data_IF_030556765373
#
_entry.id   IF_030556765373
#
_cell.length_a   1.000
_cell.length_b   1.000
_cell.length_c   1.000
_cell.angle_alpha   90.00
_cell.angle_beta   90.00
_cell.angle_gamma   90.00
#
_symmetry.space_group_name_H-M   'P 1'
#
loop_
_entity.id
_entity.type
_entity.pdbx_description
1 polymer ?
#
# COMPACT_ATOMS: atom_id res chain seq x y z
N UNK A 1 -2.36 -0.87 3.00
CA UNK A 1 -0.83 -1.77 1.75
C UNK A 1 -0.57 -3.06 2.59
N UNK A 2 -0.72 -3.84 1.85
CA UNK A 2 -0.22 -5.10 2.29
C UNK A 2 1.17 -5.68 1.23
N UNK A 3 1.70 -6.77 1.21
CA UNK A 3 2.83 -8.01 0.84
C UNK A 3 1.70 -9.29 0.01
N UNK A 4 3.04 -9.74 -0.80
CA UNK A 4 2.41 -10.81 -1.62
C UNK A 4 1.48 -11.78 -0.29
N UNK A 5 2.18 -12.18 0.77
CA UNK A 5 1.44 -13.08 1.72
C UNK A 5 0.76 -12.13 2.66
N UNK A 6 -0.18 -11.28 1.99
CA UNK A 6 -1.41 -10.85 2.79
C UNK A 6 -1.10 -10.01 3.68
N UNK A 7 0.50 -9.80 4.11
CA UNK A 7 0.33 -8.95 5.60
C UNK A 7 0.83 -7.65 5.36
N UNK A 8 -0.38 -7.04 6.41
CA UNK A 8 -0.23 -5.59 6.63
C UNK A 8 1.03 -4.68 7.05
N UNK A 9 1.62 -4.09 5.88
CA UNK A 9 2.93 -3.42 5.68
C UNK A 9 2.66 -2.17 6.20
N UNK A 10 1.00 -1.40 5.81
CA UNK A 10 1.34 0.18 6.45
C UNK A 10 -0.21 0.32 5.73
N UNK A 11 -0.49 1.69 6.58
CA UNK A 11 -2.19 2.49 6.02
C UNK A 11 -1.69 3.64 6.03
N UNK A 12 -2.30 4.55 4.92
CA UNK A 12 -2.38 5.57 4.42
C UNK A 12 -3.96 6.47 4.58
N UNK A 13 -3.44 7.49 4.53
CA UNK A 13 -5.14 8.56 4.61
C UNK A 13 -4.74 8.78 3.01
N UNK A 14 -5.80 8.88 2.92
CA UNK A 14 -6.46 9.11 1.18
C UNK A 14 -7.15 10.88 1.40
N UNK A 15 -6.04 11.20 0.45
CA UNK A 15 -6.61 12.72 0.85
C UNK A 15 -6.78 12.56 -0.91
N UNK A 16 -8.35 13.18 -1.28
CA UNK A 16 -8.79 12.69 -2.72
C UNK A 16 -8.50 11.59 -3.13
N UNK A 17 -7.89 11.80 -4.59
CA UNK A 17 -7.49 10.84 -5.64
C UNK A 17 -6.49 10.22 -5.01
N UNK A 18 -5.47 10.97 -4.57
CA UNK A 18 -4.28 10.91 -4.45
C UNK A 18 -3.61 9.98 -2.99
N UNK A 19 -2.89 8.36 -3.39
CA UNK A 19 -1.76 7.93 -2.26
C UNK A 19 -0.71 8.19 -2.45
N UNK A 20 0.19 8.66 -1.73
CA UNK A 20 1.37 8.87 -1.18
C UNK A 20 1.95 7.80 -0.57
N UNK A 21 2.69 6.77 -0.80
CA UNK A 21 3.32 5.91 0.28
C UNK A 21 4.94 5.74 -0.03
N UNK A 22 5.71 5.95 0.73
CA UNK A 22 7.07 6.50 0.37
C UNK A 22 7.65 4.73 0.65
N UNK A 23 7.04 3.98 0.32
CA UNK A 23 8.07 2.73 0.30
C UNK A 23 8.10 2.12 1.79
N UNK A 24 7.99 2.53 2.59
CA UNK A 24 8.44 2.00 4.31
C UNK A 24 7.02 1.20 5.32
N UNK A 25 7.43 0.63 5.96
CA UNK A 25 6.79 -0.06 6.65
C UNK A 25 6.02 0.84 7.89
N UNK A 26 5.51 0.28 8.98
CA UNK A 26 4.83 1.46 10.07
C UNK A 26 6.04 1.58 11.08
N UNK A 27 7.23 1.11 10.56
CA UNK A 27 8.10 1.13 11.69
C UNK A 27 8.96 2.35 11.21
N UNK A 28 8.82 3.01 10.05
CA UNK A 28 9.69 3.32 9.13
C UNK A 28 11.05 2.83 8.43
N UNK A 29 11.50 1.57 8.71
CA UNK A 29 11.77 1.03 7.46
C UNK A 29 11.06 0.48 6.15
N UNK A 30 12.29 1.17 5.38
CA UNK A 30 11.95 0.53 4.05
C UNK A 30 11.74 -0.68 3.26
N UNK A 31 10.35 -0.98 2.84
CA UNK A 31 10.13 -2.39 2.55
C UNK A 31 11.27 -2.78 1.01
N UNK A 32 11.24 -3.89 0.82
CA UNK A 32 12.12 -4.71 0.52
C UNK A 32 11.57 -4.51 -1.16
N UNK A 33 12.32 -4.75 -2.18
CA UNK A 33 11.41 -4.81 -3.80
C UNK A 33 10.70 -5.71 -4.10
N UNK A 34 9.24 -5.94 -4.72
CA UNK A 34 8.63 -7.12 -4.93
C UNK A 34 6.84 -6.23 -4.83
N UNK A 35 6.07 -7.42 -5.43
CA UNK A 35 4.82 -6.79 -5.52
C UNK A 35 3.76 -6.94 -4.02
N UNK A 36 3.60 -5.33 -3.86
CA UNK A 36 2.28 -4.75 -2.79
C UNK A 36 1.14 -4.66 -3.32
N UNK A 37 0.36 -4.70 -2.87
CA UNK A 37 -1.19 -4.31 -2.90
C UNK A 37 -1.81 -3.38 -1.67
N UNK A 38 -2.79 -2.35 -2.56
CA UNK A 38 -3.46 -0.97 -1.95
C UNK A 38 -4.97 -1.52 -1.80
N UNK A 39 -5.82 -1.88 -0.90
CA UNK A 39 -7.01 -1.72 -1.05
C UNK A 39 -7.73 -0.40 -0.31
N UNK A 40 -8.43 0.13 -1.04
CA UNK A 40 -9.31 1.50 -1.36
C UNK A 40 -10.43 0.67 -0.94
N UNK A 41 -11.66 1.41 -0.12
CA UNK A 41 -12.72 1.55 0.55
C UNK A 41 -13.50 3.50 0.21
N UNK A 42 -14.32 3.37 -0.81
CA UNK A 42 -14.96 4.46 -0.89
C UNK A 42 -16.55 3.97 -1.49
N UNK A 43 -17.54 4.51 -1.05
CA UNK A 43 -18.57 4.84 -0.74
C UNK A 43 -19.31 3.31 -1.32
N UNK A 44 -18.67 2.15 -0.27
CA UNK A 44 -19.10 1.08 -0.24
C UNK A 44 -18.59 -0.22 -1.58
N UNK A 45 -17.43 0.76 -2.56
CA UNK A 45 -16.48 0.15 -3.43
C UNK A 45 -15.40 -0.16 -2.35
N UNK A 46 -14.91 -1.43 -2.84
CA UNK A 46 -13.49 -1.81 -2.32
C UNK A 46 -12.60 -1.57 -3.97
N UNK A 47 -11.93 -0.94 -4.24
CA UNK A 47 -10.55 -0.84 -5.42
C UNK A 47 -9.36 -1.65 -4.51
N UNK A 48 -8.71 -2.72 -5.73
CA UNK A 48 -6.84 -2.95 -4.95
C UNK A 48 -6.43 -2.32 -6.04
N UNK A 49 -5.24 -2.21 -5.80
CA UNK A 49 -4.30 -1.72 -6.91
C UNK A 49 -2.67 -2.49 -6.62
N UNK A 50 -2.18 -2.75 -7.72
CA UNK A 50 -0.93 -3.80 -7.61
C UNK A 50 0.17 -2.47 -7.81
N UNK A 51 1.16 -2.75 -6.66
CA UNK A 51 1.96 -1.62 -6.85
C UNK A 51 3.44 -2.71 -7.20
N UNK A 52 4.60 -2.37 -7.84
CA UNK A 52 5.45 -3.25 -7.81
C UNK A 52 6.55 -2.12 -7.13
N UNK A 53 7.90 -2.56 -6.43
CA UNK A 53 8.72 -1.72 -6.14
C UNK A 53 9.90 -2.42 -6.96
N UNK A 54 10.36 -1.72 -7.63
CA UNK A 54 11.99 -2.48 -7.69
C UNK A 54 13.00 -1.46 -7.61
N UNK A 55 14.29 -1.45 -6.82
CA UNK A 55 15.61 -0.89 -6.74
C UNK A 55 16.62 -0.85 -7.94
#
# INVERSE_FOLDING_TARGET
>A
MYDIAGRLVGTSDISGNQVNWNCADRSGRKVASGVYFTRFTSDGQETIRRISIIK
#
